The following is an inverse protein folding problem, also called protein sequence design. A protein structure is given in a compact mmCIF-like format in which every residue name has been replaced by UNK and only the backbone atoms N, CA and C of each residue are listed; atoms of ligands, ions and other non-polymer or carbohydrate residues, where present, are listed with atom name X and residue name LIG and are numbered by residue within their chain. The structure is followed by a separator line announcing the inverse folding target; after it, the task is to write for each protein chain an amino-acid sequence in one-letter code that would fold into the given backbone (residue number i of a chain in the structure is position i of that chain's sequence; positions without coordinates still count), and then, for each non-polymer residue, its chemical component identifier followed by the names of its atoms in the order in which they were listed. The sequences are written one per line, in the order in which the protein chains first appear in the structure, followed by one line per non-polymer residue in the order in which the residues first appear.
data_IF_837428852326
#
_entry.id   IF_837428852326
#
_cell.length_a   1.000
_cell.length_b   1.000
_cell.length_c   1.000
_cell.angle_alpha   90.00
_cell.angle_beta   90.00
_cell.angle_gamma   90.00
#
_symmetry.space_group_name_H-M   'P 1'
#
loop_
_entity.id
_entity.type
_entity.pdbx_description
1 polymer ?
#
# COMPACT_ATOMS: atom_id res chain seq x y z
N UNK A 1 -22.77 9.85 -2.08
CA UNK A 1 -21.28 9.78 -1.53
C UNK A 1 -21.49 8.80 -0.35
N UNK A 2 -21.70 7.86 0.28
CA UNK A 2 -21.23 6.94 0.94
C UNK A 2 -21.04 5.11 0.56
N UNK A 3 -19.86 5.05 0.38
CA UNK A 3 -19.79 3.36 0.18
C UNK A 3 -18.26 2.91 1.11
N UNK A 4 -18.98 2.65 2.07
CA UNK A 4 -17.79 2.42 3.28
C UNK A 4 -16.69 3.06 3.48
N UNK A 5 -15.75 3.42 4.68
CA UNK A 5 -14.32 4.06 5.09
C UNK A 5 -13.18 3.07 4.58
N UNK A 6 -13.01 3.08 3.25
CA UNK A 6 -12.02 2.71 2.56
C UNK A 6 -11.20 3.91 3.18
N UNK A 7 -9.49 2.98 3.29
CA UNK A 7 -8.76 4.09 3.85
C UNK A 7 -7.82 3.52 3.06
N UNK A 8 -7.09 4.91 2.65
CA UNK A 8 -5.61 4.98 1.31
C UNK A 8 -4.68 4.44 2.06
N UNK A 9 -3.86 3.51 1.26
CA UNK A 9 -2.54 3.29 1.64
C UNK A 9 -2.05 3.43 0.94
N UNK A 10 -0.42 3.65 1.32
CA UNK A 10 0.79 3.54 0.32
C UNK A 10 2.02 2.49 0.41
N UNK A 11 2.12 2.21 -0.80
CA UNK A 11 3.32 0.87 -0.68
C UNK A 11 4.49 1.59 -1.30
N UNK A 12 5.22 1.29 0.16
CA UNK A 12 6.89 1.72 0.06
C UNK A 12 8.11 0.69 -0.47
N UNK A 13 8.90 0.76 -1.27
CA UNK A 13 10.32 -0.31 -1.77
C UNK A 13 11.04 0.20 -0.21
N UNK A 14 11.15 -0.92 0.15
CA UNK A 14 12.37 -1.10 1.47
C UNK A 14 13.51 -1.05 1.05
N UNK A 15 13.88 -1.28 -0.36
CA UNK A 15 14.99 -1.10 -0.41
C UNK A 15 15.53 0.52 -1.05
N UNK A 16 14.72 1.88 -1.13
CA UNK A 16 14.67 2.81 -1.56
C UNK A 16 13.97 3.91 -0.61
N UNK A 17 13.13 3.12 -0.01
CA UNK A 17 11.85 3.85 0.86
C UNK A 17 11.05 5.02 -0.17
N UNK A 18 11.10 4.97 -1.49
CA UNK A 18 10.55 5.45 -2.19
C UNK A 18 8.79 5.03 -2.08
N UNK A 19 7.84 6.10 -2.77
CA UNK A 19 6.57 5.22 -2.49
C UNK A 19 6.02 5.11 -4.28
N UNK A 20 6.05 3.12 -4.36
CA UNK A 20 5.71 2.76 -5.72
C UNK A 20 4.14 2.69 -5.67
N UNK A 21 3.00 2.90 -5.30
CA UNK A 21 1.76 2.21 -5.62
C UNK A 21 1.13 3.00 -4.23
N UNK A 22 -0.12 3.96 -5.00
CA UNK A 22 -1.09 3.87 -3.58
C UNK A 22 -2.32 3.49 -4.07
N UNK A 23 -3.02 2.62 -3.36
CA UNK A 23 -4.57 2.07 -3.24
C UNK A 23 -5.24 2.10 -2.07
N UNK A 24 -6.70 1.89 -2.66
CA UNK A 24 -7.65 1.75 -1.55
C UNK A 24 -7.75 0.88 -0.92
N UNK A 25 -7.76 0.24 0.60
CA UNK A 25 -8.05 -1.01 1.23
C UNK A 25 -9.50 -0.68 2.13
N UNK A 26 -10.55 -2.24 1.84
CA UNK A 26 -11.22 -2.00 3.26
C UNK A 26 -11.06 -2.71 4.43
N UNK A 27 -10.48 -2.10 5.79
CA UNK A 27 -9.88 -2.81 6.14
C UNK A 27 -10.48 -3.73 7.27
N UNK A 28 -12.12 -3.65 6.97
CA UNK A 28 -12.65 -5.03 7.60
C UNK A 28 -12.41 -6.25 6.97
N UNK A 29 -12.23 -6.04 5.80
CA UNK A 29 -11.89 -7.48 5.32
C UNK A 29 -10.25 -7.98 5.44
N UNK A 30 -9.79 -7.76 6.61
CA UNK A 30 -7.92 -8.32 6.91
C UNK A 30 -8.48 -8.36 8.71
N UNK A 31 -7.84 -9.60 9.00
CA UNK A 31 -7.53 -10.00 10.08
C UNK A 31 -6.75 -9.10 10.72
N UNK A 32 -7.03 -9.12 12.52
CA UNK A 32 -6.35 -8.36 13.40
C UNK A 32 -4.74 -8.57 13.22
N UNK A 33 -3.99 -7.34 12.67
CA UNK A 33 -2.43 -7.48 12.63
C UNK A 33 -2.14 -7.35 10.83
N UNK A 34 -3.57 -8.17 10.14
CA UNK A 34 -3.00 -8.67 8.42
C UNK A 34 -2.65 -7.38 7.87
N UNK A 35 -1.61 -6.86 7.38
CA UNK A 35 -0.83 -6.35 6.23
C UNK A 35 -1.08 -7.03 5.12
N UNK A 36 -1.62 -5.94 4.05
CA UNK A 36 -1.50 -6.52 2.59
C UNK A 36 0.12 -6.20 2.13
N UNK A 37 0.75 -7.45 1.62
CA UNK A 37 2.09 -6.96 0.58
C UNK A 37 2.22 -7.15 -0.42
N UNK A 38 2.17 -6.42 -1.63
CA UNK A 38 2.09 -6.27 -2.83
C UNK A 38 3.31 -6.25 -3.74
N UNK A 39 3.68 -7.45 -4.60
CA UNK A 39 4.60 -7.20 -5.19
C UNK A 39 4.46 -6.35 -6.51
N UNK A 40 4.93 -5.26 -6.87
CA UNK A 40 5.02 -4.82 -7.70
C UNK A 40 6.35 -4.21 -8.31
N UNK A 41 5.96 -3.46 -9.96
CA UNK A 41 7.55 -3.19 -10.64
C UNK A 41 7.64 -1.55 -9.45
N UNK A 42 8.89 -1.32 -9.40
CA UNK A 42 9.78 -0.10 -8.95
C UNK A 42 10.77 0.73 -10.47
N UNK A 43 9.55 1.54 -10.52
CA UNK A 43 10.63 2.37 -11.92
C UNK A 43 12.08 2.62 -10.98
N UNK A 44 12.25 2.92 -10.31
CA UNK A 44 13.82 3.57 -10.07
C UNK A 44 14.70 2.01 -9.84
N UNK A 45 14.41 1.19 -9.08
CA UNK A 45 15.13 -0.07 -9.12
C UNK A 45 15.18 -0.74 -10.82
N UNK A 46 14.29 -0.30 -11.14
CA UNK A 46 13.91 -1.51 -12.72
C UNK A 46 13.48 -2.81 -12.18
N UNK A 47 13.08 -3.21 -11.33
CA UNK A 47 12.99 -4.63 -10.67
C UNK A 47 11.26 -4.60 -9.98
N UNK A 48 10.48 -5.83 -9.96
CA UNK A 48 9.67 -6.08 -8.99
C UNK A 48 10.41 -6.56 -7.61
N UNK A 49 9.55 -5.61 -6.42
CA UNK A 49 10.02 -5.91 -5.03
C UNK A 49 8.48 -6.27 -4.61
N UNK A 50 8.95 -6.99 -3.25
CA UNK A 50 7.63 -6.99 -2.16
C UNK A 50 7.84 -5.21 -1.30
N UNK A 51 6.59 -4.93 -1.43
CA UNK A 51 6.61 -3.53 -1.11
C UNK A 51 5.82 -3.49 0.08
N UNK A 52 5.92 -2.37 1.20
CA UNK A 52 5.58 -2.37 3.02
C UNK A 52 4.28 -1.43 2.54
N UNK A 53 3.06 -1.95 3.04
CA UNK A 53 1.96 -1.15 3.28
C UNK A 53 2.08 -0.34 4.67
N UNK A 54 2.09 1.01 4.24
CA UNK A 54 1.93 2.34 5.09
C UNK A 54 0.12 2.91 4.85
N UNK A 55 -0.14 3.40 5.84
CA UNK A 55 -1.30 4.34 6.33
C UNK A 55 -1.01 5.75 5.15
N UNK A 56 -1.68 6.46 4.53
CA UNK A 56 -1.56 7.89 4.19
C UNK A 56 -3.01 8.44 4.37
N UNK A 57 -2.54 9.52 5.34
CA UNK A 57 -4.08 10.67 5.26
C UNK A 57 -4.20 11.60 3.83
N UNK A 58 -4.82 11.19 3.05
CA UNK A 58 -5.49 11.81 1.99
C UNK A 58 -5.96 12.96 2.96
N UNK A 59 -5.09 14.18 2.39
CA UNK A 59 -5.42 15.73 2.82
C UNK A 59 -6.78 16.18 1.80
#
# INVERSE_FOLDING_TARGET
MAKGKRTYVGFYSEETGNLVHVTNINKKNFGPGEKLSLRKYNKITKKHEVLKMKEIKKG
#
